data_IF_946649695417
#
_entry.id   IF_946649695417
#
_cell.length_a   1.000
_cell.length_b   1.000
_cell.length_c   1.000
_cell.angle_alpha   90.00
_cell.angle_beta   90.00
_cell.angle_gamma   90.00
#
_symmetry.space_group_name_H-M   'P 1'
#
loop_
_entity.id
_entity.type
_entity.pdbx_description
1 polymer ?
#
# COMPACT_ATOMS: atom_id res chain seq x y z
N UNK A 1 -20.82 -0.14 -8.40
CA UNK A 1 -19.60 0.68 -7.71
C UNK A 1 -18.97 -0.65 -6.91
N UNK A 2 -17.34 -0.68 -6.95
CA UNK A 2 -16.80 -1.93 -6.37
C UNK A 2 -17.20 -2.19 -5.52
N UNK A 3 -17.79 -1.48 -3.72
CA UNK A 3 -18.32 -1.75 -2.56
C UNK A 3 -19.83 -2.56 -3.19
N UNK A 4 -20.31 -2.10 -3.91
CA UNK A 4 -21.83 -3.14 -4.25
C UNK A 4 -21.61 -4.03 -4.29
N UNK A 5 -20.30 -4.12 -5.40
CA UNK A 5 -20.01 -5.74 -6.11
C UNK A 5 -19.46 -6.61 -4.82
N UNK A 6 -19.06 -6.31 -3.77
CA UNK A 6 -18.26 -7.05 -2.71
C UNK A 6 -19.72 -7.57 -1.60
N UNK A 7 -20.31 -7.03 -1.51
CA UNK A 7 -21.91 -6.65 -0.91
C UNK A 7 -22.40 -7.77 -1.14
N UNK A 8 -22.65 -7.57 -2.83
CA UNK A 8 -23.26 -8.76 -3.28
C UNK A 8 -22.63 -9.97 -3.45
N UNK A 9 -21.59 -10.27 -2.95
CA UNK A 9 -20.71 -11.65 -2.77
C UNK A 9 -20.58 -11.84 -1.45
N UNK A 10 -21.31 -11.28 -0.40
CA UNK A 10 -21.49 -11.59 1.03
C UNK A 10 -20.34 -10.77 2.13
N UNK A 11 -20.18 -9.93 1.47
CA UNK A 11 -18.97 -8.92 2.31
C UNK A 11 -19.52 -8.47 2.91
N UNK A 12 -19.27 -8.14 4.29
CA UNK A 12 -19.90 -7.27 5.34
C UNK A 12 -20.00 -5.33 4.90
N UNK A 13 -20.90 -4.60 4.97
CA UNK A 13 -20.89 -3.24 3.93
C UNK A 13 -19.62 -2.97 4.55
N UNK A 14 -18.97 -2.65 5.75
CA UNK A 14 -17.86 -1.53 6.49
C UNK A 14 -16.67 -2.10 5.61
N UNK A 15 -16.46 -3.48 5.94
CA UNK A 15 -15.20 -4.17 5.02
C UNK A 15 -15.44 -4.02 3.84
N UNK A 16 -16.18 -3.85 2.95
CA UNK A 16 -16.42 -3.85 1.75
C UNK A 16 -16.61 -2.43 1.18
N UNK A 17 -16.26 -1.38 2.02
CA UNK A 17 -16.33 -0.20 1.94
C UNK A 17 -14.67 0.05 2.03
N UNK A 18 -14.05 -0.86 2.98
CA UNK A 18 -12.56 -0.42 3.31
C UNK A 18 -11.85 -1.04 2.47
N UNK A 19 -12.37 -2.21 1.72
CA UNK A 19 -11.66 -2.87 0.83
C UNK A 19 -11.86 -2.35 -0.55
N UNK A 20 -12.71 -1.70 -0.90
CA UNK A 20 -13.00 -0.47 -2.00
C UNK A 20 -12.05 0.60 -2.38
N UNK A 21 -12.03 1.11 -1.10
CA UNK A 21 -11.54 2.46 -0.86
C UNK A 21 -10.25 2.05 -0.63
N UNK A 22 -9.44 0.55 -0.55
CA UNK A 22 -7.89 0.96 -0.29
C UNK A 22 -7.71 0.07 -1.83
N UNK A 23 -8.72 -0.56 -2.65
CA UNK A 23 -8.84 -0.98 -4.03
C UNK A 23 -7.66 -0.54 -4.89
N UNK A 24 -7.91 1.01 -5.03
CA UNK A 24 -7.51 1.75 -5.90
C UNK A 24 -8.62 1.52 -7.38
N UNK A 25 -9.38 1.15 -7.31
CA UNK A 25 -10.06 1.09 -8.51
C UNK A 25 -10.25 -0.71 -9.10
N UNK A 26 -9.35 -1.57 -8.43
CA UNK A 26 -9.16 -2.59 -9.31
C UNK A 26 -9.71 -4.05 -8.05
N UNK A 27 -11.00 -4.17 -8.73
CA UNK A 27 -12.01 -5.28 -8.11
C UNK A 27 -11.26 -6.38 -7.57
N UNK A 28 -10.50 -7.10 -8.74
CA UNK A 28 -9.73 -8.12 -7.92
C UNK A 28 -8.75 -8.36 -6.61
N UNK A 29 -8.57 -6.92 -6.50
CA UNK A 29 -7.55 -6.59 -5.16
C UNK A 29 -8.45 -6.13 -4.05
N UNK A 30 -10.27 -5.64 -4.57
CA UNK A 30 -10.75 -5.42 -3.71
C UNK A 30 -11.23 -7.02 -2.80
N UNK A 31 -11.34 -7.86 -3.76
CA UNK A 31 -11.58 -9.26 -3.00
C UNK A 31 -10.36 -9.66 -2.01
N UNK A 32 -9.61 -9.42 -2.31
CA UNK A 32 -8.07 -9.98 -1.93
C UNK A 32 -8.38 -9.15 -0.39
N UNK A 33 -7.94 -7.83 -0.16
CA UNK A 33 -8.51 -6.63 0.37
C UNK A 33 -9.71 -6.72 1.83
N UNK A 34 -10.59 -7.57 0.95
CA UNK A 34 -11.97 -7.69 1.72
C UNK A 34 -11.65 -9.27 2.55
N UNK A 35 -10.91 -9.70 2.23
CA UNK A 35 -10.44 -11.24 3.37
C UNK A 35 -9.10 -10.86 4.00
N UNK A 36 -8.79 -9.29 4.06
CA UNK A 36 -7.01 -9.26 4.89
C UNK A 36 -7.61 -8.48 6.31
N UNK A 37 -7.72 -9.31 7.50
CA UNK A 37 -8.44 -8.55 9.10
C UNK A 37 -7.61 -7.40 8.92
N UNK A 38 -6.02 -6.99 8.54
CA UNK A 38 -5.56 -6.15 9.26
C UNK A 38 -5.37 -5.09 8.35
N UNK A 39 -6.04 -4.96 7.78
CA UNK A 39 -6.27 -3.68 6.64
C UNK A 39 -6.99 -2.54 7.09
N UNK A 40 -7.42 -2.55 8.63
CA UNK A 40 -8.34 -1.70 9.01
C UNK A 40 -7.17 -0.82 9.94
N UNK A 41 -6.49 -1.76 10.85
CA UNK A 41 -5.10 -1.58 11.10
C UNK A 41 -4.39 -0.40 10.21
N UNK A 42 -3.60 -1.12 8.93
CA UNK A 42 -2.93 -0.09 8.61
C UNK A 42 -3.57 0.85 7.90
N UNK A 43 -4.41 0.97 7.33
CA UNK A 43 -5.24 2.59 6.76
C UNK A 43 -5.44 3.45 8.08
N UNK A 44 -5.81 2.72 9.71
CA UNK A 44 -5.60 3.67 10.76
C UNK A 44 -4.40 4.29 10.81
N UNK A 45 -3.10 3.68 10.63
CA UNK A 45 -1.64 3.57 10.88
C UNK A 45 -1.49 5.48 9.63
N UNK A 46 -2.02 4.98 8.48
CA UNK A 46 -1.96 5.79 7.59
C UNK A 46 -2.14 7.22 7.83
N UNK A 47 -3.58 6.98 8.55
CA UNK A 47 -3.93 8.19 8.67
C UNK A 47 -3.68 9.24 10.33
N UNK A 48 -3.12 8.36 10.75
CA UNK A 48 -2.64 9.18 12.04
C UNK A 48 -1.05 9.43 11.77
N UNK A 49 -0.51 9.17 10.25
CA UNK A 49 0.70 9.66 9.98
C UNK A 49 0.86 11.46 10.88
N UNK A 50 -0.06 12.11 10.57
CA UNK A 50 0.30 13.60 10.26
C UNK A 50 0.05 13.97 12.31
N UNK A 51 -0.44 13.34 12.84
CA UNK A 51 -0.13 13.15 14.52
C UNK A 51 0.85 12.50 15.35
N UNK A 52 1.76 11.94 14.33
CA UNK A 52 2.94 11.16 14.56
C UNK A 52 4.51 12.01 14.48
N UNK A 53 3.94 13.15 13.35
CA UNK A 53 5.27 13.87 12.85
C UNK A 53 5.75 14.48 14.01
N UNK A 54 6.70 15.22 14.30
CA UNK A 54 7.10 16.29 14.93
C UNK A 54 8.46 17.02 14.49
N UNK A 55 8.45 17.17 12.63
CA UNK A 55 9.39 17.89 12.28
C UNK A 55 10.45 17.74 11.80
N UNK A 56 10.63 16.17 13.14
CA UNK A 56 12.25 15.45 12.92
C UNK A 56 12.60 14.49 12.18
N UNK A 57 13.71 14.53 11.28
CA UNK A 57 13.93 13.28 10.26
C UNK A 57 13.85 11.95 10.78
N UNK A 58 14.17 12.17 11.92
CA UNK A 58 14.25 10.38 13.56
C UNK A 58 12.72 9.78 13.11
N UNK A 59 11.92 11.13 13.72
CA UNK A 59 10.90 10.71 13.43
C UNK A 59 9.72 10.63 12.35
N UNK A 60 10.37 10.90 11.51
CA UNK A 60 10.14 10.46 9.75
C UNK A 60 10.33 9.63 9.18
N UNK A 61 11.61 8.85 9.78
CA UNK A 61 12.18 7.56 9.34
C UNK A 61 11.51 6.35 10.13
N UNK A 62 11.41 6.63 11.77
CA UNK A 62 10.87 5.71 12.17
C UNK A 62 9.55 5.00 11.64
N UNK A 63 7.96 6.16 11.50
CA UNK A 63 6.99 6.36 10.84
C UNK A 63 7.22 6.02 9.69
N UNK A 64 8.02 6.22 8.85
CA UNK A 64 8.49 4.59 7.05
C UNK A 64 8.40 3.38 7.25
N UNK A 65 9.43 3.68 8.15
CA UNK A 65 9.54 1.78 8.41
C UNK A 65 8.78 0.95 8.86
N UNK A 66 7.79 1.51 10.46
CA UNK A 66 6.75 0.76 11.39
C UNK A 66 5.75 0.59 9.76
N UNK A 67 5.36 2.25 9.35
CA UNK A 67 4.16 1.28 8.38
C UNK A 67 4.68 0.35 6.74
N UNK A 68 6.32 0.31 6.41
CA UNK A 68 6.85 -0.19 5.50
C UNK A 68 6.49 -1.69 6.08
N UNK A 69 6.98 -2.01 7.01
CA UNK A 69 6.81 -3.23 8.04
C UNK A 69 5.23 -4.09 8.07
N UNK A 70 4.49 -3.16 8.32
CA UNK A 70 3.16 -3.05 8.20
C UNK A 70 2.58 -4.28 6.43
N UNK A 71 3.39 -3.38 5.72
CA UNK A 71 2.94 -3.83 4.38
C UNK A 71 3.35 -5.08 3.94
N UNK A 72 4.40 -5.58 4.44
CA UNK A 72 6.02 -6.63 4.39
C UNK A 72 4.74 -7.55 4.71
N UNK A 73 4.52 -7.56 6.53
CA UNK A 73 3.19 -8.45 7.16
C UNK A 73 2.14 -8.77 6.37
N UNK A 74 1.63 -7.78 5.73
CA UNK A 74 0.61 -7.74 4.50
C UNK A 74 1.05 -8.85 3.75
N UNK A 75 1.65 -9.11 2.83
CA UNK A 75 2.28 -9.93 1.75
C UNK A 75 2.78 -10.97 1.99
N UNK A 76 2.34 -11.19 3.58
CA UNK A 76 2.54 -12.50 4.30
C UNK A 76 1.79 -14.23 3.03
N UNK A 77 0.74 -13.84 2.74
CA UNK A 77 -0.10 -15.30 2.50
C UNK A 77 0.10 -14.70 1.02
N UNK A 78 1.01 -13.96 0.35
CA UNK A 78 1.18 -13.75 -1.18
C UNK A 78 2.61 -14.48 -1.45
N UNK A 79 3.21 -14.33 -0.08
CA UNK A 79 5.11 -15.20 0.31
C UNK A 79 4.43 -16.70 -0.03
N UNK A 80 3.60 -16.81 0.87
CA UNK A 80 3.66 -18.23 0.89
C UNK A 80 2.92 -19.07 -0.05
N UNK A 81 1.78 -18.68 -0.96
CA UNK A 81 1.05 -18.63 -1.74
C UNK A 81 2.50 -18.83 -3.42
N UNK A 82 3.33 -18.33 -3.38
CA UNK A 82 4.33 -18.06 -4.19
C UNK A 82 5.17 -19.48 -3.84
N UNK A 83 5.75 -19.92 -2.63
CA UNK A 83 6.39 -21.03 -1.92
C UNK A 83 5.46 -21.93 -2.68
N UNK A 84 4.10 -22.25 -2.53
CA UNK A 84 3.60 -22.89 -2.79
C UNK A 84 3.57 -23.55 -4.22
N UNK A 85 3.29 -22.55 -4.74
CA UNK A 85 3.23 -22.76 -6.41
C UNK A 85 4.82 -23.51 -6.75
N UNK A 86 6.05 -22.75 -5.82
CA UNK A 86 7.33 -23.19 -6.56
C UNK A 86 7.41 -24.90 -6.46
N UNK A 87 7.22 -25.13 -4.84
CA UNK A 87 6.87 -26.82 -4.58
C UNK A 87 6.13 -27.68 -5.47
N UNK A 88 4.96 -26.79 -6.02
CA UNK A 88 4.07 -27.91 -7.37
C UNK A 88 5.24 -27.64 -8.34
N UNK A 89 5.56 -26.84 -8.30
CA UNK A 89 6.35 -26.82 -9.72
C UNK A 89 7.82 -27.72 -9.78
N UNK A 90 8.24 -27.95 -8.96
CA UNK A 90 9.41 -28.32 -8.91
C UNK A 90 9.00 -30.20 -8.68
N UNK A 91 7.92 -30.24 -7.81
CA UNK A 91 7.32 -31.91 -7.93
C UNK A 91 6.68 -32.26 -9.94
N UNK A 92 6.59 -31.18 -10.17
CA UNK A 92 5.96 -31.66 -11.85
C UNK A 92 7.08 -31.90 -12.55
N UNK A 93 8.40 -31.28 -12.06
CA UNK A 93 9.74 -31.15 -13.13
C UNK A 93 10.47 -32.43 -12.70
N UNK A 94 10.64 -32.57 -11.76
CA UNK A 94 10.71 -34.02 -10.83
C UNK A 94 9.89 -34.98 -11.84
N UNK A 95 8.87 -35.07 -11.81
CA UNK A 95 7.96 -36.38 -12.70
C UNK A 95 8.23 -36.73 -13.87
N UNK A 96 8.38 -34.94 -14.65
CA UNK A 96 8.27 -35.14 -16.42
C UNK A 96 9.71 -35.30 -16.81
N UNK A 97 10.90 -34.80 -16.00
CA UNK A 97 12.36 -34.79 -16.57
C UNK A 97 12.40 -33.55 -17.20
N UNK A 98 11.53 -32.81 -17.35
CA UNK A 98 11.93 -31.21 -17.92
C UNK A 98 12.49 -30.57 -17.17
N UNK A 99 13.91 -30.59 -18.10
CA UNK A 99 15.03 -29.32 -17.55
C UNK A 99 14.46 -27.61 -17.71
N UNK A 100 13.75 -27.46 -16.50
CA UNK A 100 14.07 -25.56 -16.21
C UNK A 100 13.80 -24.54 -16.87
N UNK A 101 13.22 -24.73 -17.99
CA UNK A 101 12.75 -23.85 -18.97
C UNK A 101 11.80 -22.99 -18.08
N UNK A 102 10.41 -22.85 -17.53
CA UNK A 102 10.00 -22.35 -17.09
C UNK A 102 10.51 -21.70 -15.59
N UNK A 103 11.54 -21.81 -14.59
CA UNK A 103 11.60 -21.53 -13.60
C UNK A 103 12.03 -19.78 -13.55
N UNK A 104 12.89 -19.09 -14.38
CA UNK A 104 13.33 -18.05 -14.36
C UNK A 104 11.90 -17.29 -14.61
N UNK A 105 10.67 -17.76 -15.38
CA UNK A 105 9.57 -17.01 -15.77
C UNK A 105 8.52 -17.04 -14.58
N UNK A 106 8.82 -18.25 -13.67
CA UNK A 106 7.83 -17.78 -12.17
C UNK A 106 8.87 -16.98 -11.10
N UNK A 107 9.67 -16.89 -11.05
CA UNK A 107 10.76 -16.07 -10.27
C UNK A 107 10.42 -14.53 -10.94
N UNK A 108 10.20 -14.45 -12.21
CA UNK A 108 10.29 -13.19 -12.73
C UNK A 108 8.52 -12.64 -12.18
N UNK A 109 7.51 -13.63 -13.07
CA UNK A 109 6.16 -12.89 -12.11
C UNK A 109 6.17 -12.65 -10.62
N UNK A 110 6.45 -13.90 -9.87
CA UNK A 110 6.85 -13.29 -8.21
C UNK A 110 7.11 -12.26 -7.99
N UNK A 111 8.26 -11.84 -8.79
CA UNK A 111 8.71 -10.23 -8.10
C UNK A 111 8.38 -9.44 -9.25
N UNK A 112 7.31 -9.79 -9.63
CA UNK A 112 6.59 -8.62 -10.65
C UNK A 112 4.69 -8.09 -9.33
N UNK A 113 4.47 -9.34 -9.10
CA UNK A 113 3.73 -9.25 -8.02
C UNK A 113 4.07 -8.62 -6.96
N UNK A 114 5.06 -9.08 -6.14
CA UNK A 114 5.48 -8.60 -4.99
C UNK A 114 5.92 -6.93 -5.31
N UNK A 115 6.12 -6.63 -6.45
CA UNK A 115 6.55 -4.88 -6.80
C UNK A 115 5.31 -4.50 -6.53
N UNK A 116 4.21 -5.01 -7.56
CA UNK A 116 3.00 -4.48 -8.09
C UNK A 116 2.23 -4.33 -6.55
N UNK A 117 1.92 -5.38 -5.21
CA UNK A 117 1.57 -5.77 -4.11
C UNK A 117 2.05 -4.25 -3.37
N UNK A 118 3.31 -3.99 -3.49
CA UNK A 118 3.86 -3.00 -2.71
C UNK A 118 3.60 -1.60 -3.17
N UNK A 119 3.24 -1.25 -4.39
CA UNK A 119 3.59 -0.14 -5.31
C UNK A 119 2.07 0.36 -4.52
N UNK A 120 0.92 -0.84 -4.73
CA UNK A 120 -0.60 -0.83 -4.52
C UNK A 120 -0.81 -0.15 -3.13
N UNK A 121 -0.31 -1.13 -2.33
CA UNK A 121 -0.19 -0.67 -0.76
C UNK A 121 0.06 0.76 -0.81
N UNK A 122 1.24 1.45 -1.05
CA UNK A 122 1.95 2.75 -0.76
C UNK A 122 0.80 4.05 -1.54
N UNK A 123 0.15 3.67 -2.66
CA UNK A 123 -0.79 4.34 -2.99
C UNK A 123 -2.53 4.63 -2.24
N UNK A 124 -2.86 3.20 -1.73
CA UNK A 124 -4.19 3.08 -0.88
C UNK A 124 -3.52 4.13 0.21
N UNK A 125 -2.29 4.10 0.77
CA UNK A 125 -2.04 4.92 2.11
C UNK A 125 -1.57 6.08 1.62
N UNK A 126 -1.72 6.48 0.57
CA UNK A 126 -0.79 8.40 -0.08
C UNK A 126 -2.58 8.56 0.20
N UNK A 127 -3.30 8.12 -0.64
CA UNK A 127 -4.80 8.22 -0.63
C UNK A 127 -5.27 8.43 0.72
N UNK A 128 -5.21 7.37 2.00
CA UNK A 128 -5.62 7.74 2.89
C UNK A 128 -4.87 8.80 3.58
N UNK A 129 -3.70 9.07 4.00
CA UNK A 129 -3.08 10.26 4.01
C UNK A 129 -3.74 11.61 3.49
N UNK A 130 -3.90 11.42 1.81
CA UNK A 130 -4.55 12.63 1.52
C UNK A 130 -5.59 13.09 1.81
N UNK A 131 -7.01 11.94 1.87
CA UNK A 131 -8.40 12.39 2.91
C UNK A 131 -7.97 13.02 4.19
N UNK A 132 -7.29 12.51 4.88
CA UNK A 132 -7.01 13.60 6.46
C UNK A 132 -6.50 14.44 6.55
N UNK A 133 -5.49 14.78 5.20
CA UNK A 133 -5.11 16.48 4.62
C UNK A 133 -6.41 17.16 4.71
N UNK A 134 -7.48 16.68 3.62
CA UNK A 134 -8.78 17.22 2.86
C UNK A 134 -9.26 17.53 4.15
N UNK A 135 -9.28 16.43 5.08
CA UNK A 135 -10.54 16.87 6.41
C UNK A 135 -10.19 17.99 7.11
N UNK A 136 -8.87 18.11 6.97
CA UNK A 136 -7.98 19.20 8.10
C UNK A 136 -8.30 20.69 7.66
N UNK A 137 -8.22 20.58 5.89
CA UNK A 137 -8.09 21.55 4.92
C UNK A 137 -9.17 22.49 5.34
N UNK A 138 -10.73 22.08 5.88
CA UNK A 138 -11.99 22.48 6.12
C UNK A 138 -12.26 23.26 7.63
N UNK A 139 -11.29 22.76 8.23
CA UNK A 139 -11.05 23.33 9.56
C UNK A 139 -10.02 24.44 10.21
N UNK A 140 -8.90 24.06 9.06
CA UNK A 140 -7.91 25.13 9.16
C UNK A 140 -7.83 26.51 9.09
N UNK A 141 -6.85 27.08 10.41
CA UNK A 141 -6.64 28.71 9.71
C UNK A 141 -5.56 28.36 8.78
N UNK A 142 -4.81 27.47 8.17
CA UNK A 142 -4.04 27.80 7.38
C UNK A 142 -3.67 26.79 5.95
N UNK A 143 -5.43 27.04 5.41
CA UNK A 143 -5.52 26.31 4.17
C UNK A 143 -4.42 26.25 2.90
N UNK A 144 -3.33 26.96 3.07
CA UNK A 144 -2.51 27.26 1.80
C UNK A 144 -1.45 25.95 2.55
N UNK A 145 -1.00 25.97 3.35
CA UNK A 145 -0.15 24.93 3.43
C UNK A 145 -0.70 23.64 3.54
N UNK A 146 -2.26 23.45 3.88
CA UNK A 146 -2.69 21.99 3.40
C UNK A 146 -2.62 21.30 2.43
N UNK A 147 -3.13 22.62 1.67
CA UNK A 147 -3.71 22.20 0.20
C UNK A 147 -2.03 21.95 -0.63
N UNK A 148 -1.04 22.57 -0.16
CA UNK A 148 0.62 22.56 -0.68
C UNK A 148 1.28 20.81 -0.28
N UNK A 149 0.30 19.75 0.71
CA UNK A 149 0.70 19.20 1.40
C UNK A 149 -0.11 17.80 0.63
N UNK A 150 -1.36 18.14 0.02
CA UNK A 150 -2.09 17.21 -1.03
C UNK A 150 -1.58 17.05 -1.74
N UNK A 151 -0.88 18.32 -2.46
CA UNK A 151 0.14 18.64 -3.80
C UNK A 151 1.38 17.64 -3.67
N UNK A 152 2.26 17.83 -2.75
CA UNK A 152 3.43 17.27 -2.47
C UNK A 152 3.00 15.15 -2.46
N UNK A 153 1.27 14.92 -1.66
CA UNK A 153 1.20 13.58 -1.37
C UNK A 153 1.07 13.01 -2.84
N UNK A 154 0.26 13.71 -4.22
CA UNK A 154 0.04 13.52 -5.39
C UNK A 154 1.14 13.41 -6.18
N UNK A 155 1.89 14.17 -5.63
CA UNK A 155 3.10 13.76 -6.53
C UNK A 155 4.05 13.12 -6.28
N UNK A 156 3.95 12.36 -5.05
CA UNK A 156 4.27 11.39 -5.21
C UNK A 156 3.77 10.60 -5.26
N UNK A 157 2.40 9.94 -5.10
CA UNK A 157 1.67 9.13 -5.97
C UNK A 157 1.80 8.64 -6.98
N UNK A 158 2.03 9.88 -8.05
CA UNK A 158 1.86 9.63 -9.45
C UNK A 158 3.73 9.12 -9.55
N UNK A 159 4.57 9.59 -8.96
CA UNK A 159 5.55 9.01 -9.20
C UNK A 159 6.36 7.89 -9.09
N UNK A 160 5.28 7.24 -8.14
CA UNK A 160 5.80 5.89 -7.43
C UNK A 160 6.31 4.94 -8.57
N UNK A 161 5.66 4.48 -9.76
CA UNK A 161 5.69 4.16 -10.84
C UNK A 161 7.12 3.58 -11.56
N UNK A 162 7.71 4.63 -11.45
CA UNK A 162 9.25 5.41 -11.88
C UNK A 162 10.32 5.08 -11.00
N UNK A 163 9.98 4.79 -9.64
CA UNK A 163 11.16 5.69 -8.88
C UNK A 163 11.32 3.95 -7.76
N UNK A 164 12.38 3.42 -7.65
CA UNK A 164 12.59 2.09 -7.41
C UNK A 164 12.31 2.49 -5.50
N UNK A 165 13.05 3.64 -5.29
CA UNK A 165 13.31 4.04 -3.74
C UNK A 165 12.25 4.56 -3.22
N UNK A 166 11.21 3.77 -3.24
CA UNK A 166 10.09 4.02 -1.82
C UNK A 166 10.23 4.52 -0.71
N UNK A 167 10.79 4.27 0.19
CA UNK A 167 11.03 4.26 1.66
C UNK A 167 11.73 5.61 2.01
N UNK A 168 12.61 5.99 0.82
CA UNK A 168 13.81 7.54 0.80
C UNK A 168 12.79 8.51 0.06
N UNK A 169 11.62 8.48 -0.91
CA UNK A 169 10.44 8.97 -1.13
C UNK A 169 9.03 9.85 0.17
N UNK A 170 9.55 8.27 0.76
CA UNK A 170 8.52 8.38 1.84
C UNK A 170 9.10 9.36 2.80
N UNK A 171 9.98 9.01 3.27
CA UNK A 171 11.24 10.02 4.26
C UNK A 171 10.83 11.54 3.94
N UNK A 172 11.27 11.42 2.83
CA UNK A 172 11.49 12.80 2.48
C UNK A 172 10.03 13.51 2.42
N UNK A 173 9.42 13.06 2.05
CA UNK A 173 7.67 13.43 2.24
C UNK A 173 7.34 13.73 3.46
N UNK A 174 7.61 12.77 4.18
CA UNK A 174 7.35 13.00 6.01
C UNK A 174 7.95 14.08 6.15
N UNK A 175 9.05 14.00 6.65
CA UNK A 175 9.81 14.98 6.70
C UNK A 175 9.66 16.76 6.00
N UNK A 176 8.98 16.63 4.54
CA UNK A 176 8.19 18.17 4.58
C UNK A 176 6.84 18.43 5.12
N UNK A 177 6.36 17.05 5.64
CA UNK A 177 5.09 17.36 6.21
C UNK A 177 4.82 17.62 7.39
N UNK A 178 6.04 17.16 8.19
CA UNK A 178 6.47 17.44 9.29
C UNK A 178 6.57 18.86 10.04
N UNK A 179 7.39 19.19 9.33
CA UNK A 179 7.92 20.94 9.37
C UNK A 179 6.74 21.95 9.12
N UNK A 180 6.67 23.12 9.73
CA UNK A 180 5.49 24.18 9.71
C UNK A 180 6.01 24.88 8.54
N UNK A 181 5.24 24.75 7.39
CA UNK A 181 5.12 25.63 6.57
C UNK A 181 5.72 27.44 7.01
N UNK A 182 6.59 28.04 6.17
CA UNK A 182 6.88 29.57 6.36
C UNK A 182 6.22 30.37 5.32
#
# INVERSE_FOLDING_TARGET
MVTERLIAEGVAPDRAADAAAAAVGDLGRARLLATDDRLALRRAAWRAVPDRLDGTGARAIETVDDLLAMIEDAMAPLAEAHAAEVAEFAELVAARGERGSGRKQFEDRHKREVRRYRTDEIRAGLTELSRRYRDDLAASPRPVEIAAAIDDIAALATNLVRNPNERLQLVALFTKLGRPRR
#
